data_IF_044312705954
#
_entry.id   IF_044312705954
#
_cell.length_a   1.000
_cell.length_b   1.000
_cell.length_c   1.000
_cell.angle_alpha   90.00
_cell.angle_beta   90.00
_cell.angle_gamma   90.00
#
_symmetry.space_group_name_H-M   'P 1'
#
loop_
_entity.id
_entity.type
_entity.pdbx_description
1 polymer ?
#
# COMPACT_ATOMS: atom_id res chain seq x y z
N UNK A 1 -13.90 -5.07 8.51
CA UNK A 1 -13.02 -4.26 9.07
C UNK A 1 -12.60 -4.95 10.10
N UNK A 2 -10.88 -4.45 9.97
CA UNK A 2 -9.57 -5.19 11.15
C UNK A 2 -9.79 -3.54 12.01
N UNK A 3 -10.36 -3.30 12.89
CA UNK A 3 -9.76 -1.88 13.84
C UNK A 3 -8.55 -2.65 14.84
N UNK A 4 -7.36 -1.73 14.53
CA UNK A 4 -6.08 -1.90 15.27
C UNK A 4 -5.88 -1.48 16.56
N UNK A 5 -6.80 -1.17 17.15
CA UNK A 5 -6.84 -0.67 18.24
C UNK A 5 -6.77 0.21 18.71
N UNK A 6 -7.83 1.25 17.75
CA UNK A 6 -8.19 2.63 18.01
C UNK A 6 -9.07 3.05 19.57
N UNK A 7 -9.03 4.06 20.02
CA UNK A 7 -9.66 4.58 21.08
C UNK A 7 -10.57 5.93 20.76
N UNK A 8 -10.88 5.87 19.73
CA UNK A 8 -11.84 7.03 18.90
C UNK A 8 -13.34 6.98 18.39
N UNK A 9 -13.83 5.32 18.84
CA UNK A 9 -14.78 4.93 18.53
C UNK A 9 -14.90 4.54 17.18
N UNK A 10 -13.95 4.71 16.32
CA UNK A 10 -14.05 3.93 14.47
C UNK A 10 -14.73 2.58 14.96
N UNK A 11 -14.03 1.53 15.91
CA UNK A 11 -14.62 -0.27 15.46
C UNK A 11 -16.35 0.25 15.70
N UNK A 12 -16.48 1.05 16.87
CA UNK A 12 -18.10 1.28 17.13
C UNK A 12 -19.10 1.39 16.12
N UNK A 13 -18.31 2.44 15.42
CA UNK A 13 -19.27 3.17 13.66
C UNK A 13 -18.78 1.79 12.98
N UNK A 14 -17.94 1.43 12.81
CA UNK A 14 -17.97 0.40 11.97
C UNK A 14 -18.80 -0.96 12.17
N UNK A 15 -19.36 -1.51 13.41
CA UNK A 15 -19.84 -2.68 13.90
C UNK A 15 -21.58 -2.66 13.53
N UNK A 16 -21.88 -0.84 13.99
CA UNK A 16 -23.36 -0.25 13.42
C UNK A 16 -23.35 -0.43 11.69
N UNK A 17 -22.46 -0.95 10.89
CA UNK A 17 -22.99 -0.51 9.44
C UNK A 17 -23.53 -2.34 9.37
N UNK A 18 -24.43 -2.67 8.85
CA UNK A 18 -24.98 -3.53 8.34
C UNK A 18 -24.33 -4.14 6.83
N UNK A 19 -23.79 -5.53 7.47
CA UNK A 19 -23.10 -6.73 6.57
C UNK A 19 -21.73 -6.32 6.90
N UNK A 20 -20.91 -5.06 7.84
CA UNK A 20 -19.58 -5.49 7.95
C UNK A 20 -19.05 -6.37 9.25
N UNK A 21 -18.56 -6.74 9.15
CA UNK A 21 -18.07 -8.01 10.02
C UNK A 21 -16.37 -6.79 10.81
N UNK A 22 -16.70 -6.87 11.88
CA UNK A 22 -15.05 -6.12 12.94
C UNK A 22 -14.82 -7.00 13.53
N UNK A 23 -13.59 -6.81 13.86
CA UNK A 23 -12.65 -7.38 14.34
C UNK A 23 -11.22 -6.57 15.22
N UNK A 24 -11.67 -6.97 15.96
CA UNK A 24 -11.09 -5.14 17.00
C UNK A 24 -9.67 -5.92 17.94
N UNK A 25 -8.13 -5.61 17.46
CA UNK A 25 -7.19 -5.74 17.68
C UNK A 25 -7.12 -5.24 19.16
N UNK A 26 -6.20 -5.55 20.64
CA UNK A 26 -6.05 -5.01 21.51
C UNK A 26 -4.90 -3.74 21.17
N UNK A 27 -3.77 -4.12 20.49
CA UNK A 27 -3.14 -3.01 20.46
C UNK A 27 -2.96 -2.85 18.91
N UNK A 28 -1.90 -1.54 18.43
CA UNK A 28 -1.57 -1.58 17.30
C UNK A 28 -0.78 -2.59 16.64
N UNK A 29 -0.87 -3.60 16.43
CA UNK A 29 0.12 -4.49 15.53
C UNK A 29 0.62 -4.00 14.00
N UNK A 30 0.22 -3.10 13.62
CA UNK A 30 0.60 -2.60 12.41
C UNK A 30 -0.26 -2.61 10.73
N UNK A 31 0.19 -1.86 10.19
CA UNK A 31 -0.68 -2.34 8.72
C UNK A 31 -1.18 -3.90 8.07
N UNK A 32 0.50 -4.24 7.99
CA UNK A 32 0.46 -5.89 7.25
C UNK A 32 -0.32 -6.91 8.07
N UNK A 33 -0.12 -6.93 9.72
CA UNK A 33 -0.42 -7.89 10.33
C UNK A 33 -2.17 -7.77 10.39
N UNK A 34 -3.12 -6.36 10.44
CA UNK A 34 -4.22 -5.98 10.73
C UNK A 34 -5.04 -6.79 9.03
N UNK A 35 -3.72 -6.08 7.93
CA UNK A 35 -4.66 -6.42 6.87
C UNK A 35 -4.59 -8.18 6.80
N UNK A 36 -3.79 -9.22 7.08
CA UNK A 36 -3.80 -10.49 6.70
C UNK A 36 -4.39 -11.03 7.97
N UNK A 37 -4.97 -10.22 9.01
CA UNK A 37 -5.79 -10.90 9.97
C UNK A 37 -7.28 -10.52 8.84
N UNK A 38 -8.07 -9.48 8.66
CA UNK A 38 -8.90 -9.08 7.52
C UNK A 38 -8.66 -10.50 6.44
N UNK A 39 -7.38 -10.52 5.71
CA UNK A 39 -7.50 -11.00 4.57
C UNK A 39 -8.09 -12.97 5.15
N UNK A 40 -7.44 -13.36 6.12
CA UNK A 40 -7.89 -14.62 6.87
C UNK A 40 -9.05 -14.50 6.97
N UNK A 41 -9.56 -13.85 8.06
CA UNK A 41 -11.45 -14.12 7.88
C UNK A 41 -12.54 -13.62 6.70
N UNK A 42 -11.90 -13.24 5.80
CA UNK A 42 -12.60 -13.09 4.54
C UNK A 42 -12.77 -14.07 3.69
N UNK A 43 -13.76 -14.25 2.71
CA UNK A 43 -13.69 -15.48 1.90
C UNK A 43 -14.34 -15.42 0.42
N UNK A 44 -13.90 -13.74 0.01
CA UNK A 44 -14.05 -13.54 -1.60
C UNK A 44 -12.79 -14.31 -2.13
N UNK A 45 -12.77 -14.26 -3.65
CA UNK A 45 -12.27 -14.93 -5.08
C UNK A 45 -11.22 -13.84 -4.77
N UNK A 46 -10.91 -12.33 -4.54
CA UNK A 46 -10.73 -11.32 -4.92
C UNK A 46 -10.99 -11.08 -3.55
N UNK A 47 -9.75 -9.96 -3.34
CA UNK A 47 -9.20 -9.13 -1.91
C UNK A 47 -8.93 -7.62 -2.52
N UNK A 48 -9.74 -6.56 -1.81
CA UNK A 48 -9.63 -5.51 -1.43
C UNK A 48 -9.52 -4.49 -0.90
N UNK A 49 -7.74 -4.48 -0.73
CA UNK A 49 -7.59 -3.92 0.13
C UNK A 49 -7.69 -2.54 -0.04
N UNK A 50 -8.53 -1.67 1.20
CA UNK A 50 -8.89 -0.54 1.35
C UNK A 50 -8.29 0.36 2.96
N UNK A 51 -7.81 1.42 2.69
CA UNK A 51 -7.62 2.48 3.48
C UNK A 51 -9.02 2.87 4.57
N UNK A 52 -9.07 2.92 5.49
CA UNK A 52 -10.11 4.00 6.13
C UNK A 52 -10.50 5.23 5.87
N UNK A 53 -9.80 5.89 5.22
CA UNK A 53 -9.44 7.20 4.73
C UNK A 53 -9.91 7.43 3.26
N UNK A 54 -10.33 6.57 2.55
CA UNK A 54 -10.86 6.70 1.60
C UNK A 54 -12.26 6.67 1.24
N UNK A 55 -12.69 7.43 -0.14
CA UNK A 55 -13.84 7.51 -0.56
C UNK A 55 -13.76 6.90 -1.65
N UNK A 56 -14.46 6.16 -1.68
CA UNK A 56 -15.09 5.18 -3.06
C UNK A 56 -16.12 5.57 -4.08
N UNK A 57 -16.08 5.89 -5.44
CA UNK A 57 -17.41 5.98 -6.16
C UNK A 57 -17.93 5.46 -6.13
N UNK A 58 -19.47 5.34 -6.82
CA UNK A 58 -20.41 3.93 -7.11
C UNK A 58 -19.59 3.51 -8.47
N UNK A 59 -19.38 2.42 -8.82
CA UNK A 59 -19.21 1.36 -9.56
C UNK A 59 -17.76 1.38 -9.68
N UNK A 60 -17.17 1.82 -9.02
CA UNK A 60 -15.79 2.35 -8.93
C UNK A 60 -14.80 0.69 -8.31
N UNK A 61 -15.33 -0.04 -7.50
CA UNK A 61 -15.04 -1.19 -6.91
C UNK A 61 -15.34 -2.58 -8.28
N UNK A 62 -16.57 -2.46 -8.92
CA UNK A 62 -16.59 -3.25 -10.26
C UNK A 62 -16.27 -3.03 -11.51
N UNK A 63 -15.59 -1.70 -11.53
CA UNK A 63 -14.86 -1.48 -12.61
C UNK A 63 -13.63 -1.88 -12.42
N UNK A 64 -13.11 -1.82 -11.16
CA UNK A 64 -11.18 -2.55 -10.96
C UNK A 64 -11.84 -4.47 -11.56
N UNK A 65 -12.94 -4.64 -10.71
CA UNK A 65 -13.18 -6.46 -10.96
C UNK A 65 -13.26 -6.78 -12.31
N UNK A 66 -13.53 -5.70 -13.29
CA UNK A 66 -13.83 -5.65 -14.97
C UNK A 66 -12.90 -5.86 -15.30
N UNK A 67 -11.84 -4.60 -14.95
CA UNK A 67 -10.14 -4.70 -15.45
C UNK A 67 -9.65 -5.84 -15.13
N UNK A 68 -9.42 -6.51 -13.68
CA UNK A 68 -8.54 -7.74 -13.40
C UNK A 68 -9.08 -9.04 -14.32
N UNK A 69 -10.21 -9.13 -14.66
CA UNK A 69 -11.23 -10.05 -15.12
C UNK A 69 -10.62 -9.72 -16.77
N UNK A 70 -10.48 -8.72 -17.13
CA UNK A 70 -10.07 -8.74 -18.62
C UNK A 70 -8.94 -9.22 -19.32
N UNK A 71 -7.70 -9.28 -17.78
CA UNK A 71 -6.33 -9.80 -17.55
C UNK A 71 -5.80 -10.30 -16.82
N UNK A 72 -6.35 -11.94 -17.45
CA UNK A 72 -5.70 -13.01 -16.93
C UNK A 72 -4.10 -13.02 -16.22
N UNK A 73 -3.47 -12.58 -16.77
CA UNK A 73 -2.08 -12.78 -16.22
C UNK A 73 -1.52 -11.35 -15.41
N UNK A 74 -2.61 -10.48 -14.82
CA UNK A 74 -2.48 -9.29 -13.76
C UNK A 74 -3.24 -10.33 -12.77
N UNK A 75 -2.46 -9.98 -11.56
CA UNK A 75 -2.79 -10.38 -10.28
C UNK A 75 -3.46 -9.57 -9.83
N UNK A 76 -2.81 -8.09 -9.35
CA UNK A 76 -3.14 -6.79 -8.83
C UNK A 76 -3.34 -5.65 -9.78
N UNK A 77 -4.49 -4.98 -9.25
CA UNK A 77 -5.26 -3.61 -9.92
C UNK A 77 -4.79 -2.39 -8.78
N UNK A 78 -4.03 -1.93 -9.22
CA UNK A 78 -4.20 -0.37 -8.22
C UNK A 78 -4.95 0.92 -9.10
N UNK A 79 -6.10 1.85 -8.09
CA UNK A 79 -6.81 3.06 -9.32
C UNK A 79 -5.87 4.33 -9.11
N UNK A 80 -6.00 5.03 -9.73
CA UNK A 80 -5.93 6.20 -9.82
C UNK A 80 -6.18 6.87 -8.15
N UNK A 81 -5.24 7.21 -7.10
CA UNK A 81 -5.56 7.92 -5.97
C UNK A 81 -5.48 9.27 -6.03
N UNK A 82 -6.63 10.37 -6.06
CA UNK A 82 -6.35 11.61 -5.79
C UNK A 82 -6.91 12.04 -4.36
N UNK A 83 -6.81 13.44 -3.75
CA UNK A 83 -6.57 14.06 -3.00
C UNK A 83 -7.97 14.86 -2.36
N UNK A 84 -7.96 14.77 -1.58
CA UNK A 84 -9.96 15.69 -1.46
C UNK A 84 -9.91 16.61 -2.27
N UNK A 85 -8.66 17.44 -2.41
CA UNK A 85 -8.97 18.67 -3.40
C UNK A 85 -8.90 18.08 -5.07
N UNK A 86 -8.93 16.95 -5.14
CA UNK A 86 -9.10 16.32 -6.76
C UNK A 86 -7.59 16.22 -7.41
N UNK A 87 -6.53 16.43 -6.64
CA UNK A 87 -4.91 16.67 -7.22
C UNK A 87 -4.51 14.95 -7.02
N UNK A 88 -3.98 14.67 -8.37
CA UNK A 88 -3.65 12.97 -8.57
C UNK A 88 -2.40 12.95 -7.57
N UNK A 89 -2.11 11.80 -6.85
CA UNK A 89 -1.25 11.13 -6.14
C UNK A 89 -0.34 10.61 -7.13
N UNK A 90 1.02 10.14 -6.75
CA UNK A 90 1.25 9.07 -7.07
C UNK A 90 1.41 7.61 -6.70
N UNK A 91 0.29 7.06 -6.87
CA UNK A 91 0.13 6.31 -6.48
C UNK A 91 0.76 4.55 -6.84
N UNK A 92 1.49 4.67 -7.66
CA UNK A 92 2.36 3.16 -7.94
C UNK A 92 4.06 3.83 -8.46
N UNK A 93 5.26 2.88 -8.46
CA UNK A 93 6.19 3.13 -9.21
C UNK A 93 7.40 1.98 -10.07
N UNK A 94 8.43 2.11 -9.74
CA UNK A 94 9.47 1.58 -9.65
C UNK A 94 10.06 0.88 -8.09
N UNK A 95 10.03 -0.55 -8.59
CA UNK A 95 11.08 -1.11 -7.15
C UNK A 95 11.66 -0.44 -6.47
N UNK A 96 11.91 -0.47 -5.28
CA UNK A 96 12.72 0.10 -4.25
C UNK A 96 14.33 -0.18 -4.91
N UNK A 97 15.50 0.65 -4.81
CA UNK A 97 16.78 -0.07 -4.68
C UNK A 97 17.37 1.26 -5.46
N UNK A 98 18.78 1.19 -5.18
CA UNK A 98 19.67 2.43 -5.01
C UNK A 98 19.45 3.15 -6.27
N UNK A 99 19.12 2.14 -7.06
CA UNK A 99 19.40 3.30 -8.96
C UNK A 99 18.23 3.90 -9.21
N UNK A 100 17.10 2.96 -9.05
CA UNK A 100 15.22 3.77 -9.05
C UNK A 100 15.43 4.93 -7.95
N UNK A 101 15.91 4.57 -7.04
CA UNK A 101 15.33 5.96 -5.95
C UNK A 101 15.64 7.09 -6.31
N UNK A 102 17.73 7.14 -6.88
CA UNK A 102 18.15 8.25 -7.70
C UNK A 102 17.36 8.44 -8.71
N UNK A 103 16.95 7.88 -9.62
CA UNK A 103 15.99 8.10 -10.85
C UNK A 103 14.69 8.82 -10.41
N UNK A 104 13.67 8.32 -9.25
CA UNK A 104 12.63 8.94 -9.09
C UNK A 104 12.97 10.22 -8.26
N UNK A 105 14.09 10.39 -7.53
CA UNK A 105 14.09 11.66 -7.09
C UNK A 105 14.34 12.60 -7.96
N UNK A 106 14.69 12.45 -9.29
CA UNK A 106 14.83 13.33 -10.30
C UNK A 106 13.10 13.57 -10.81
N UNK A 107 12.66 12.33 -11.42
CA UNK A 107 11.19 11.90 -11.82
C UNK A 107 10.07 12.78 -10.82
N UNK A 108 10.77 13.04 -9.42
CA UNK A 108 9.37 13.98 -8.71
C UNK A 108 9.33 14.92 -8.69
N UNK A 109 10.10 15.75 -9.94
CA UNK A 109 9.66 17.12 -10.75
C UNK A 109 8.63 17.15 -11.73
N UNK A 110 8.57 15.96 -12.24
CA UNK A 110 7.45 15.44 -13.44
C UNK A 110 6.33 15.67 -12.73
N UNK A 111 5.09 16.04 -13.74
CA UNK A 111 3.98 16.51 -13.59
C UNK A 111 2.60 15.07 -12.87
N UNK A 112 2.90 14.74 -12.19
CA UNK A 112 2.19 13.64 -11.34
C UNK A 112 0.50 13.47 -12.11
N UNK A 113 0.14 14.92 -12.34
CA UNK A 113 -1.03 14.34 -12.85
C UNK A 113 -1.27 13.68 -14.31
N UNK A 114 0.05 14.06 -15.20
CA UNK A 114 0.21 13.89 -16.45
C UNK A 114 0.52 11.85 -16.37
N UNK A 115 1.31 11.95 -15.03
CA UNK A 115 2.07 10.21 -15.36
C UNK A 115 0.84 9.55 -15.02
N UNK A 116 0.06 9.84 -14.37
CA UNK A 116 -1.37 9.03 -13.43
C UNK A 116 -2.37 9.12 -14.60
N UNK A 117 -2.45 9.78 -15.71
CA UNK A 117 -3.15 9.70 -16.65
C UNK A 117 -3.58 7.99 -17.65
N UNK A 118 -2.12 7.63 -17.76
CA UNK A 118 -2.32 6.48 -18.60
C UNK A 118 -2.09 5.06 -17.86
N UNK A 119 -2.89 4.16 -18.34
CA UNK A 119 -2.78 3.17 -17.72
C UNK A 119 -1.26 2.60 -18.16
N UNK A 120 -0.61 1.37 -17.32
CA UNK A 120 0.83 1.45 -17.14
C UNK A 120 0.78 -0.09 -15.91
N UNK A 121 1.29 -0.57 -16.23
CA UNK A 121 2.10 -1.75 -15.62
C UNK A 121 3.96 -1.58 -14.38
N UNK A 122 3.45 -0.83 -14.00
CA UNK A 122 4.31 -0.41 -12.81
C UNK A 122 4.87 -1.93 -11.73
N UNK A 123 6.02 -1.79 -10.92
CA UNK A 123 6.69 -2.23 -10.36
C UNK A 123 5.77 -2.82 -8.82
N UNK A 124 5.15 -1.71 -8.46
CA UNK A 124 4.14 -1.56 -7.22
C UNK A 124 2.49 -0.73 -7.71
N UNK A 125 1.73 -0.39 -6.62
CA UNK A 125 0.94 0.37 -6.56
C UNK A 125 0.25 0.21 -4.98
N UNK A 126 0.13 1.01 -4.45
CA UNK A 126 -0.17 1.65 -3.51
C UNK A 126 -1.53 0.72 -2.80
N UNK A 127 -0.73 0.05 -1.35
CA UNK A 127 -1.83 -0.09 -0.43
C UNK A 127 -3.46 0.51 0.12
N UNK A 128 -3.31 1.52 -0.40
CA UNK A 128 -4.47 2.59 0.33
C UNK A 128 -5.40 2.33 -0.56
N UNK A 129 -5.57 1.05 -1.97
CA UNK A 129 -6.77 0.93 -2.60
C UNK A 129 -5.73 -0.27 -3.52
N UNK A 130 -6.31 -1.57 -3.24
CA UNK A 130 -5.47 -2.09 -4.12
C UNK A 130 -5.91 -3.58 -4.52
N UNK A 131 -6.86 -4.41 -5.62
CA UNK A 131 -7.59 -5.57 -5.45
C UNK A 131 -6.75 -6.52 -6.12
N UNK A 132 -6.63 -7.78 -5.59
CA UNK A 132 -5.92 -8.54 -5.76
C UNK A 132 -6.13 -10.13 -5.92
N UNK A 133 -5.74 -10.90 -6.59
CA UNK A 133 -6.54 -12.15 -6.66
C UNK A 133 -6.37 -13.33 -5.17
N UNK A 134 -7.21 -13.46 -4.48
CA UNK A 134 -7.03 -14.36 -3.61
C UNK A 134 -5.73 -15.41 -3.80
N UNK A 135 -6.04 -16.16 -4.84
CA UNK A 135 -5.21 -17.11 -4.86
C UNK A 135 -3.55 -16.27 -5.33
N UNK A 136 -3.43 -15.40 -6.29
CA UNK A 136 -2.17 -14.71 -6.31
C UNK A 136 -1.66 -14.41 -5.15
N UNK A 137 -2.18 -13.62 -3.55
CA UNK A 137 -1.71 -13.27 -2.76
C UNK A 137 -1.85 -14.66 -1.98
N UNK A 138 -2.34 -15.25 -2.13
CA UNK A 138 -2.02 -16.48 -0.53
C UNK A 138 -1.00 -17.38 -1.26
N UNK A 139 -0.47 -17.32 -2.64
CA UNK A 139 0.85 -17.94 -3.60
C UNK A 139 2.06 -17.63 -2.74
N UNK A 140 2.02 -16.14 -2.51
CA UNK A 140 3.25 -15.40 -1.80
C UNK A 140 2.79 -14.79 -0.70
N UNK A 141 2.04 -15.84 0.51
CA UNK A 141 1.98 -16.12 2.10
C UNK A 141 1.27 -14.35 2.45
N UNK A 142 0.95 -13.72 1.70
CA UNK A 142 0.04 -12.35 2.10
C UNK A 142 1.16 -11.63 2.26
N UNK A 143 1.00 -10.41 3.31
CA UNK A 143 1.49 -9.15 3.22
C UNK A 143 2.90 -9.50 4.64
N UNK A 144 4.12 -9.47 4.22
CA UNK A 144 5.04 -9.49 5.13
C UNK A 144 4.99 -8.63 6.85
N UNK A 145 5.16 -9.47 7.37
CA UNK A 145 4.39 -8.75 8.71
C UNK A 145 5.61 -8.33 9.75
N UNK A 146 6.93 -8.31 9.08
CA UNK A 146 8.11 -7.54 9.28
C UNK A 146 7.88 -6.54 9.27
N UNK A 147 6.97 -5.39 8.19
CA UNK A 147 6.69 -4.53 7.85
C UNK A 147 5.72 -3.80 8.87
N UNK A 148 5.61 -3.19 9.77
CA UNK A 148 4.94 -2.25 10.79
C UNK A 148 3.88 -1.75 10.19
N UNK A 149 4.38 -0.67 9.00
CA UNK A 149 3.93 0.09 8.29
C UNK A 149 4.73 1.05 6.94
N UNK A 150 4.17 1.29 5.91
CA UNK A 150 4.90 1.37 4.99
C UNK A 150 6.18 0.40 4.27
N UNK A 151 5.93 0.56 2.77
CA UNK A 151 6.90 -0.73 2.11
C UNK A 151 6.13 -2.07 1.99
N UNK A 152 5.52 -2.43 3.10
CA UNK A 152 4.28 -3.68 2.71
C UNK A 152 3.59 -3.82 1.76
N UNK A 153 3.12 -3.31 0.94
CA UNK A 153 2.73 -2.94 -0.37
C UNK A 153 3.60 -2.94 -1.47
N UNK A 154 4.83 -2.47 -1.54
CA UNK A 154 5.92 -2.70 -2.33
C UNK A 154 6.39 -3.88 -2.50
N UNK A 155 6.88 -4.53 -1.23
CA UNK A 155 7.57 -6.21 -0.94
C UNK A 155 6.43 -6.84 -1.22
N UNK A 156 4.74 -6.84 -0.84
CA UNK A 156 3.73 -7.59 -1.32
C UNK A 156 3.83 -7.53 -3.07
N UNK A 157 3.73 -6.37 -3.47
CA UNK A 157 3.95 -6.15 -5.40
C UNK A 157 5.67 -6.72 -5.62
N UNK A 158 6.08 -6.76 -5.02
CA UNK A 158 7.56 -7.63 -5.53
C UNK A 158 7.44 -8.93 -5.67
N UNK A 159 7.02 -10.20 -4.40
CA UNK A 159 7.12 -10.87 -4.27
C UNK A 159 5.66 -11.80 -5.51
N UNK A 160 4.92 -10.61 -5.91
CA UNK A 160 3.62 -11.18 -6.61
C UNK A 160 4.22 -11.16 -8.40
N UNK A 161 5.31 -10.15 -8.70
CA UNK A 161 6.15 -10.49 -9.49
C UNK A 161 6.92 -11.06 -10.12
N UNK A 162 7.95 -12.12 -8.83
CA UNK A 162 8.46 -12.99 -8.85
C UNK A 162 7.98 -14.30 -8.89
N UNK A 163 6.59 -14.18 -9.25
CA UNK A 163 5.73 -15.57 -9.61
C UNK A 163 5.61 -14.99 -11.14
N UNK A 164 6.33 -14.30 -11.76
CA UNK A 164 5.96 -13.72 -13.34
C UNK A 164 4.76 -13.11 -13.27
N UNK A 165 3.81 -12.92 -12.18
CA UNK A 165 2.07 -12.36 -12.34
C UNK A 165 2.77 -10.80 -12.53
N UNK A 166 1.60 -9.66 -13.32
CA UNK A 166 1.54 -8.65 -13.44
C UNK A 166 0.86 -7.65 -12.82
N UNK A 167 1.41 -6.44 -12.42
CA UNK A 167 0.40 -5.30 -11.55
C UNK A 167 -0.23 -4.29 -12.73
N UNK A 168 -1.32 -4.19 -12.60
CA UNK A 168 -1.70 -3.14 -13.31
C UNK A 168 -1.94 -1.63 -13.07
N UNK A 169 -1.87 -0.46 -13.26
CA UNK A 169 -2.27 0.89 -12.52
C UNK A 169 -3.73 1.07 -13.87
N UNK A 170 -4.58 1.35 -13.13
CA UNK A 170 -5.68 1.18 -13.99
C UNK A 170 -6.67 3.22 -13.79
N UNK A 171 -6.13 3.63 -14.18
CA UNK A 171 -5.88 5.55 -13.98
C UNK A 171 -7.65 5.56 -14.63
N UNK A 172 -8.77 4.80 -15.01
CA UNK A 172 -10.17 5.35 -15.52
C UNK A 172 -11.14 4.75 -14.35
N UNK A 173 -10.22 4.22 -13.31
CA UNK A 173 -10.74 4.49 -11.59
C UNK A 173 -10.57 5.05 -11.21
N UNK A 174 -11.14 6.30 -10.17
CA UNK A 174 -10.63 7.12 -9.77
C UNK A 174 -11.08 6.98 -8.29
N UNK A 175 -10.39 7.13 -6.80
CA UNK A 175 -10.54 6.86 -5.65
C UNK A 175 -9.83 8.24 -4.85
N UNK A 176 -10.98 8.68 -4.18
CA UNK A 176 -10.46 9.48 -3.46
C UNK A 176 -9.60 9.26 -2.02
N UNK A 177 -8.62 9.83 -1.72
CA UNK A 177 -7.96 9.43 -0.38
C UNK A 177 -7.60 10.43 0.31
N UNK A 178 -8.33 10.50 1.49
CA UNK A 178 -8.52 11.57 2.08
C UNK A 178 -7.01 12.04 3.11
N UNK A 179 -6.19 11.26 2.94
CA UNK A 179 -4.66 11.58 4.09
C UNK A 179 -5.07 12.42 4.92
N UNK A 180 -4.82 12.33 5.98
CA UNK A 180 -4.15 13.20 7.03
C UNK A 180 -4.59 13.55 8.65
N UNK A 181 -5.63 12.83 8.76
CA UNK A 181 -6.14 12.95 10.26
C UNK A 181 -5.07 11.83 10.88
N UNK A 182 -4.94 10.45 10.55
CA UNK A 182 -3.50 10.00 11.61
C UNK A 182 -1.98 10.55 11.19
N UNK A 183 -1.64 10.75 10.34
CA UNK A 183 -0.28 11.32 9.81
C UNK A 183 0.09 12.55 10.89
N UNK A 184 -0.96 13.74 10.80
CA UNK A 184 -1.07 14.89 11.23
C UNK A 184 -0.29 14.96 12.44
N UNK A 185 -0.68 14.28 13.38
CA UNK A 185 -0.48 14.37 14.71
C UNK A 185 0.75 13.06 15.39
N UNK A 186 1.13 12.48 14.17
CA UNK A 186 2.41 11.76 14.67
C UNK A 186 3.17 11.45 13.39
N UNK A 187 3.70 12.96 13.15
CA UNK A 187 4.37 13.07 11.95
C UNK A 187 5.91 12.63 12.42
N UNK A 188 6.52 12.51 13.49
CA UNK A 188 8.25 11.48 13.85
C UNK A 188 7.71 10.39 13.61
N UNK A 189 6.32 9.75 14.17
CA UNK A 189 6.34 8.21 14.55
C UNK A 189 6.20 7.30 13.11
N UNK A 190 5.35 8.50 12.29
CA UNK A 190 5.28 7.81 10.93
C UNK A 190 6.39 7.54 9.97
N UNK A 191 7.79 8.94 10.05
CA UNK A 191 8.85 9.11 9.72
C UNK A 191 10.12 7.84 10.21
N UNK A 192 9.85 7.39 11.51
CA UNK A 192 10.22 6.51 12.00
C UNK A 192 9.94 5.01 11.38
N UNK A 193 8.39 4.84 11.67
CA UNK A 193 8.22 3.50 11.07
C UNK A 193 8.62 3.64 9.52
N UNK A 194 8.13 4.46 8.65
CA UNK A 194 9.00 4.16 7.22
C UNK A 194 10.29 3.96 7.30
N UNK A 195 11.14 4.76 7.82
CA UNK A 195 12.47 4.14 7.80
C UNK A 195 12.84 2.70 7.93
N UNK A 196 12.04 2.34 9.59
CA UNK A 196 12.29 0.96 9.25
C UNK A 196 12.09 0.05 8.65
N UNK A 197 10.44 0.40 7.71
CA UNK A 197 10.24 -0.56 7.12
C UNK A 197 11.68 -0.16 5.46
N UNK A 198 11.85 0.65 5.85
CA UNK A 198 12.92 1.29 4.46
C UNK A 198 14.28 0.34 4.18
N UNK A 199 14.34 0.11 5.57
CA UNK A 199 15.62 -0.56 6.04
C UNK A 199 15.78 -2.02 5.57
N UNK A 200 14.24 -2.67 6.33
CA UNK A 200 13.87 -3.96 6.62
C UNK A 200 13.68 -4.15 4.67
N UNK A 201 13.17 -3.21 3.97
CA UNK A 201 13.40 -3.92 2.71
C UNK A 201 14.45 -3.85 1.67
N UNK A 202 16.11 -3.29 2.29
CA UNK A 202 16.42 -3.75 1.78
C UNK A 202 17.58 -4.58 2.12
N UNK A 203 17.20 -4.97 3.66
CA UNK A 203 17.56 -6.29 4.46
C UNK A 203 17.26 -8.00 3.89
N UNK A 204 16.03 -7.59 3.59
CA UNK A 204 15.26 -8.40 2.09
C UNK A 204 16.03 -8.77 0.80
N UNK A 205 15.61 -7.85 0.01
CA UNK A 205 16.05 -7.19 -1.19
C UNK A 205 17.03 -7.25 -1.75
N UNK A 206 17.95 -6.44 -0.59
CA UNK A 206 19.48 -5.59 -1.23
C UNK A 206 20.72 -5.58 -0.15
N UNK A 207 20.52 -6.95 0.43
CA UNK A 207 21.72 -7.11 1.64
C UNK A 207 22.84 -6.16 1.51
N UNK A 208 23.63 -6.03 0.59
CA UNK A 208 24.83 -5.42 0.14
C UNK A 208 24.89 -3.97 0.23
N UNK A 209 23.69 -3.61 0.21
CA UNK A 209 23.46 -1.84 0.09
C UNK A 209 23.03 -1.42 1.52
N UNK A 210 22.90 -2.41 2.52
CA UNK A 210 22.27 -1.71 3.66
C UNK A 210 23.18 -0.86 4.49
N UNK A 211 24.34 -1.17 4.52
CA UNK A 211 25.59 -0.41 5.26
C UNK A 211 25.78 1.55 4.46
N UNK A 212 25.57 1.05 2.88
CA UNK A 212 25.24 2.64 2.59
C UNK A 212 24.23 3.35 2.56
N UNK A 213 22.93 2.58 2.52
CA UNK A 213 21.60 3.13 2.72
C UNK A 213 21.79 3.89 4.60
N UNK A 214 22.52 3.00 5.45
CA UNK A 214 21.94 3.33 6.65
C UNK A 214 23.14 4.70 6.84
N UNK A 215 24.18 4.74 6.35
CA UNK A 215 25.45 5.68 6.47
C UNK A 215 24.54 7.38 5.73
N UNK A 216 23.93 6.66 4.58
CA UNK A 216 23.33 7.93 3.93
C UNK A 216 22.14 8.42 4.75
N UNK A 217 21.00 8.01 5.69
CA UNK A 217 20.49 8.36 6.41
C UNK A 217 20.92 8.57 7.30
N UNK A 218 21.99 8.40 7.71
CA UNK A 218 23.25 9.00 9.25
C UNK A 218 23.37 10.32 8.69
N UNK A 219 23.98 10.16 7.37
CA UNK A 219 24.53 12.00 7.19
C UNK A 219 23.26 12.81 7.03
N UNK A 220 22.13 12.19 6.73
CA UNK A 220 20.89 13.58 6.64
C UNK A 220 20.27 13.72 8.27
N UNK A 221 20.95 13.16 9.22
CA UNK A 221 20.42 13.55 9.79
C UNK A 221 19.36 13.05 11.05
N UNK A 222 19.41 11.42 10.21
CA UNK A 222 17.78 10.83 10.14
C UNK A 222 18.11 9.29 11.45
N UNK A 223 17.63 9.98 12.47
CA UNK A 223 18.46 8.84 13.72
C UNK A 223 17.79 7.41 13.30
N UNK A 224 18.61 6.25 13.24
CA UNK A 224 18.52 4.99 13.12
C UNK A 224 18.38 4.71 14.82
N UNK A 225 17.35 5.01 14.94
CA UNK A 225 17.40 4.21 16.48
C UNK A 225 17.25 2.47 16.57
N UNK A 226 17.91 1.63 16.77
CA UNK A 226 17.66 0.32 16.91
C UNK A 226 16.97 -0.03 17.52
#
# INVERSE_FOLDING_TARGET
>A
VVDNGSSDGSADAAARTPGVQVICNRDNLGFARATNIGIRASQGTNLLLLNSDTVVPSGAIERLLDILDLHPDVAVVGPRLIDAAGKAELSFGGMIGPLNELRQQWRSRTDIDRLTRQAQYPDWVSGACLLVRRADATAVGLLDERYFMYTEDVDFCAAIRARHRRILFAPEVEIVHVRGRSAASAREATRVAYRRSHIAFYEKHHPRWVPLLKLYLRLKGERTSN
#
